data_IF_019507065919
#
_entry.id   IF_019507065919
#
_cell.length_a   1.000
_cell.length_b   1.000
_cell.length_c   1.000
_cell.angle_alpha   90.00
_cell.angle_beta   90.00
_cell.angle_gamma   90.00
#
_symmetry.space_group_name_H-M   'P 1'
#
loop_
_entity.id
_entity.type
_entity.pdbx_description
1 polymer ?
#
# COMPACT_ATOMS: atom_id res chain seq x y z
N UNK A 1 -0.55 27.27 12.79
CA UNK A 1 -1.70 28.00 11.95
C UNK A 1 -1.97 27.39 10.45
N UNK A 2 -3.45 26.20 10.49
CA UNK A 2 -3.44 25.39 9.40
C UNK A 2 -4.12 26.59 8.42
N UNK A 3 -4.62 27.63 8.23
CA UNK A 3 -5.49 27.59 7.13
C UNK A 3 -4.09 27.92 6.19
N UNK A 4 -5.15 27.88 4.89
CA UNK A 4 -4.18 27.47 3.57
C UNK A 4 -3.10 26.42 3.60
N UNK A 5 -3.17 25.70 4.19
CA UNK A 5 -2.77 24.14 4.10
C UNK A 5 -3.92 23.08 3.77
N UNK A 6 -3.03 21.98 2.65
CA UNK A 6 -3.78 20.94 2.56
C UNK A 6 -3.80 19.94 3.08
N UNK A 7 -5.13 19.14 3.66
CA UNK A 7 -5.13 18.04 3.92
C UNK A 7 -4.41 17.09 3.35
N UNK A 8 -3.95 16.13 4.46
CA UNK A 8 -3.30 14.75 3.73
C UNK A 8 -4.01 13.82 3.90
N UNK A 9 -5.14 13.72 4.69
CA UNK A 9 -6.36 12.31 4.82
C UNK A 9 -7.55 12.94 5.19
N UNK A 10 -8.45 11.93 4.41
CA UNK A 10 -9.68 12.38 4.85
C UNK A 10 -10.15 12.48 6.64
N UNK A 11 -11.47 13.38 7.10
CA UNK A 11 -11.30 13.59 8.36
C UNK A 11 -12.91 13.25 8.44
N UNK A 12 -13.07 11.96 9.14
CA UNK A 12 -14.50 11.76 9.63
C UNK A 12 -14.75 12.46 10.59
N UNK A 13 -16.06 12.55 10.54
CA UNK A 13 -17.08 13.01 11.33
C UNK A 13 -17.91 11.83 12.20
N UNK A 14 -17.90 11.45 13.50
CA UNK A 14 -18.74 10.36 13.93
C UNK A 14 -19.46 10.92 14.97
N UNK A 15 -20.42 10.71 14.50
CA UNK A 15 -21.96 10.81 15.45
C UNK A 15 -22.26 9.91 16.01
N UNK A 16 -22.46 9.94 17.25
CA UNK A 16 -22.90 8.30 18.16
C UNK A 16 -24.53 8.42 17.54
N UNK A 17 -24.51 7.37 17.24
CA UNK A 17 -26.26 6.67 16.64
C UNK A 17 -26.89 7.89 15.40
N UNK A 18 -26.14 8.36 14.74
CA UNK A 18 -26.45 9.45 14.02
C UNK A 18 -26.17 9.29 12.31
N UNK A 19 -24.50 9.34 11.81
CA UNK A 19 -24.13 9.34 10.78
C UNK A 19 -22.47 9.11 11.09
N UNK A 20 -21.69 8.59 9.83
CA UNK A 20 -20.25 8.36 10.28
C UNK A 20 -20.32 9.36 8.46
N UNK A 21 -19.87 10.44 8.32
CA UNK A 21 -19.42 10.88 7.26
C UNK A 21 -18.17 11.54 7.15
N UNK A 22 -17.83 11.63 5.93
CA UNK A 22 -16.47 12.44 5.59
C UNK A 22 -16.68 13.92 6.09
N UNK A 23 -16.14 14.55 6.92
CA UNK A 23 -16.52 15.92 7.36
C UNK A 23 -15.37 16.84 6.20
N UNK A 24 -14.14 16.43 5.87
CA UNK A 24 -12.84 16.67 5.41
C UNK A 24 -12.24 15.71 4.49
N UNK A 25 -12.21 15.84 2.63
CA UNK A 25 -11.57 15.28 2.18
C UNK A 25 -10.21 15.44 2.08
N UNK A 26 -9.64 14.30 1.95
CA UNK A 26 -7.93 14.92 1.17
C UNK A 26 -7.83 15.71 0.29
N UNK A 27 -6.84 16.39 -0.11
CA UNK A 27 -6.71 17.62 -0.86
C UNK A 27 -7.59 18.55 -0.40
N UNK A 28 -8.42 18.94 0.71
CA UNK A 28 -9.10 20.12 1.08
C UNK A 28 -7.71 21.46 1.60
N UNK A 29 -8.07 22.22 0.95
CA UNK A 29 -7.16 23.69 1.28
C UNK A 29 -8.24 23.95 2.71
N UNK A 30 -7.41 24.20 4.02
CA UNK A 30 -8.10 24.67 5.05
C UNK A 30 -8.09 26.07 5.33
N UNK A 31 -9.78 26.14 5.24
CA UNK A 31 -9.74 27.65 5.53
C UNK A 31 -10.34 28.45 7.44
N UNK A 32 -10.76 29.33 7.41
CA UNK A 32 -10.75 30.10 8.45
C UNK A 32 -12.00 29.41 8.99
N UNK A 33 -12.92 29.39 8.33
CA UNK A 33 -14.46 28.78 8.57
C UNK A 33 -14.51 27.30 8.68
N UNK A 34 -13.05 26.71 8.31
CA UNK A 34 -13.30 25.59 8.85
C UNK A 34 -12.77 25.22 10.32
N UNK A 35 -11.58 25.64 10.48
CA UNK A 35 -11.29 25.81 12.39
C UNK A 35 -12.15 25.12 13.27
N UNK A 36 -13.39 26.07 13.49
CA UNK A 36 -13.96 25.81 14.17
C UNK A 36 -14.79 24.31 14.38
N UNK A 37 -15.04 23.71 13.24
CA UNK A 37 -15.40 22.50 12.85
C UNK A 37 -14.32 21.58 13.38
N UNK A 38 -13.26 22.11 12.47
CA UNK A 38 -12.19 20.95 13.10
C UNK A 38 -11.74 20.92 14.46
N UNK A 39 -11.59 21.98 15.00
CA UNK A 39 -11.88 21.73 16.64
C UNK A 39 -13.29 21.24 17.39
N UNK A 40 -14.32 21.38 16.87
CA UNK A 40 -15.55 20.66 17.80
C UNK A 40 -15.32 19.27 16.96
N UNK A 41 -14.58 18.40 16.09
CA UNK A 41 -14.41 16.90 15.80
C UNK A 41 -12.54 16.64 16.81
N UNK A 42 -12.68 17.69 17.74
CA UNK A 42 -11.67 17.00 18.38
C UNK A 42 -9.99 17.23 17.97
N UNK A 43 -9.99 18.36 16.68
CA UNK A 43 -8.84 18.23 15.84
C UNK A 43 -7.97 19.35 16.42
N UNK A 44 -7.44 19.59 17.32
CA UNK A 44 -6.37 20.69 17.79
C UNK A 44 -4.81 20.61 16.80
N UNK A 45 -4.66 19.27 16.55
CA UNK A 45 -4.08 19.05 15.19
C UNK A 45 -3.80 18.52 14.30
N UNK A 46 -3.47 19.29 13.34
CA UNK A 46 -3.36 18.63 11.79
C UNK A 46 -1.86 18.27 10.96
N UNK A 47 -2.18 17.01 10.36
CA UNK A 47 -1.30 16.93 9.29
C UNK A 47 -1.08 17.49 7.97
N UNK A 48 -0.67 18.05 8.06
CA UNK A 48 -0.83 19.08 6.62
C UNK A 48 0.44 18.86 5.86
N UNK A 49 0.29 18.90 4.39
CA UNK A 49 1.36 18.71 3.54
C UNK A 49 2.08 20.15 3.25
N UNK A 50 3.07 20.17 3.34
CA UNK A 50 4.67 20.45 2.82
C UNK A 50 4.67 19.92 2.08
N UNK A 51 5.27 20.60 1.06
CA UNK A 51 5.35 19.50 -0.49
C UNK A 51 6.67 19.35 -0.23
N UNK A 52 7.34 18.76 0.52
CA UNK A 52 8.66 17.99 1.07
C UNK A 52 9.10 17.08 -0.77
N UNK A 53 9.92 17.26 -1.66
CA UNK A 53 10.35 16.78 -2.41
C UNK A 53 11.17 15.32 -2.56
N UNK A 54 11.70 15.55 -0.75
CA UNK A 54 12.39 13.97 -0.96
C UNK A 54 11.10 12.96 -0.06
N UNK A 55 10.24 13.25 -0.17
CA UNK A 55 9.45 12.77 0.67
C UNK A 55 8.08 11.88 -0.47
N UNK A 56 7.98 10.86 -0.09
CA UNK A 56 6.49 9.85 -0.63
C UNK A 56 5.58 9.69 0.22
N UNK A 57 4.07 10.13 -0.58
CA UNK A 57 3.14 10.06 0.21
C UNK A 57 2.49 8.20 0.20
N UNK A 58 2.41 7.63 1.75
CA UNK A 58 1.87 6.21 1.60
C UNK A 58 1.28 5.58 0.96
N UNK A 59 0.57 6.23 -0.38
CA UNK A 59 0.17 5.81 -1.71
C UNK A 59 1.13 5.21 -2.89
N UNK A 60 1.66 6.42 -2.90
CA UNK A 60 2.73 6.56 -4.19
C UNK A 60 3.80 5.76 -3.89
N UNK A 61 4.24 5.20 -2.21
CA UNK A 61 5.14 4.28 -2.10
C UNK A 61 4.87 3.41 -2.14
N UNK A 62 3.49 3.07 -1.68
CA UNK A 62 2.89 1.60 -1.92
C UNK A 62 2.30 1.20 -3.62
N UNK A 63 2.64 2.14 -4.34
CA UNK A 63 2.53 1.90 -5.91
C UNK A 63 4.11 1.26 -5.74
N UNK A 64 5.27 1.92 -5.47
CA UNK A 64 6.45 1.30 -5.83
C UNK A 64 6.81 -0.22 -5.31
N UNK A 65 6.26 -0.55 -3.86
CA UNK A 65 5.79 -1.85 -3.52
C UNK A 65 5.17 -3.06 -4.25
N UNK A 66 4.28 -2.44 -4.73
CA UNK A 66 3.66 -3.30 -5.85
C UNK A 66 4.49 -3.33 -7.36
N UNK A 67 4.81 -2.59 -7.63
CA UNK A 67 5.48 -2.35 -8.80
C UNK A 67 6.58 -4.07 -8.77
N UNK A 68 7.59 -3.74 -7.61
CA UNK A 68 8.43 -5.07 -7.46
C UNK A 68 8.02 -5.85 -7.12
N UNK A 69 7.02 -6.24 -6.97
CA UNK A 69 6.15 -7.40 -6.57
C UNK A 69 5.18 -7.85 -8.15
N UNK A 70 4.75 -6.62 -8.06
CA UNK A 70 3.86 -7.28 -9.68
C UNK A 70 4.24 -8.48 -10.97
N UNK A 71 3.67 -9.35 -11.23
CA UNK A 71 4.49 -10.15 -12.15
C UNK A 71 3.45 -10.84 -12.92
N UNK A 72 3.61 -11.61 -14.02
CA UNK A 72 2.53 -12.39 -14.96
C UNK A 72 1.75 -13.11 -13.85
N UNK A 73 0.56 -13.74 -14.53
CA UNK A 73 -0.70 -13.91 -13.84
C UNK A 73 -1.01 -13.47 -12.56
N UNK A 74 -0.85 -12.39 -12.55
CA UNK A 74 -1.67 -11.56 -11.27
C UNK A 74 -1.66 -10.56 -11.60
N UNK A 75 -2.82 -9.43 -10.45
CA UNK A 75 -2.79 -8.05 -10.47
C UNK A 75 -3.21 -7.61 -9.31
N UNK A 76 -3.24 -6.31 -9.31
CA UNK A 76 -2.81 -5.81 -8.18
C UNK A 76 -4.24 -5.15 -7.58
N UNK A 77 -4.71 -4.94 -6.24
CA UNK A 77 -5.60 -4.56 -6.31
C UNK A 77 -6.00 -2.80 -6.15
N UNK A 78 -7.04 -2.12 -5.83
CA UNK A 78 -6.93 -0.46 -5.76
C UNK A 78 -6.01 -0.35 -4.24
N UNK A 79 -5.37 0.90 -4.40
CA UNK A 79 -4.41 1.05 -3.41
C UNK A 79 -5.23 2.12 -2.45
N UNK A 80 -5.25 1.25 -1.14
CA UNK A 80 -5.80 2.36 0.50
C UNK A 80 -4.98 2.21 1.31
N UNK A 81 -4.93 3.44 1.89
CA UNK A 81 -4.00 3.64 2.89
C UNK A 81 -2.80 2.97 3.10
N UNK A 82 -2.09 3.25 1.94
CA UNK A 82 -0.86 2.24 1.72
C UNK A 82 -0.56 1.45 1.38
N UNK A 83 -1.75 0.69 1.40
CA UNK A 83 -1.96 -0.83 1.39
C UNK A 83 -2.42 -1.30 -0.09
N UNK A 84 -1.34 -2.43 -0.83
CA UNK A 84 -2.23 -3.06 -2.18
C UNK A 84 -1.98 -4.57 -1.90
N UNK A 85 -2.97 -5.41 -2.73
CA UNK A 85 -2.82 -6.52 -2.43
C UNK A 85 -2.79 -7.29 -3.81
N UNK A 86 -2.07 -8.67 -4.04
CA UNK A 86 -2.06 -8.72 -5.52
C UNK A 86 -2.54 -10.20 -5.45
N UNK A 87 -3.09 -10.29 -6.74
CA UNK A 87 -4.69 -11.31 -6.41
C UNK A 87 -3.96 -12.43 -7.61
N UNK A 88 -4.19 -13.73 -7.06
CA UNK A 88 -3.71 -14.71 -8.98
C UNK A 88 -5.33 -14.42 -9.40
N UNK A 89 -4.54 -14.30 -11.14
CA UNK A 89 -5.32 -14.69 -12.20
C UNK A 89 -5.54 -15.89 -12.97
N UNK A 90 -4.75 -17.02 -12.05
CA UNK A 90 -4.74 -18.42 -12.13
C UNK A 90 -4.88 -19.53 -11.69
N UNK A 91 -4.58 -20.78 -11.44
CA UNK A 91 -4.27 -21.74 -11.10
C UNK A 91 -2.89 -21.75 -11.17
N UNK A 92 -2.36 -21.97 -10.35
CA UNK A 92 -1.02 -22.19 -10.13
C UNK A 92 0.06 -22.26 -9.20
N UNK A 93 1.45 -22.70 -9.36
CA UNK A 93 2.27 -22.65 -8.08
C UNK A 93 2.78 -21.42 -8.04
N UNK A 94 2.55 -20.69 -6.87
CA UNK A 94 3.40 -19.54 -6.38
C UNK A 94 4.73 -19.89 -5.52
N UNK A 95 5.84 -18.67 -5.97
CA UNK A 95 7.20 -18.51 -5.61
C UNK A 95 7.42 -17.38 -5.07
N UNK A 96 8.30 -17.33 -4.26
CA UNK A 96 8.75 -16.12 -3.62
C UNK A 96 10.19 -16.53 -3.13
N UNK A 97 11.03 -15.31 -3.59
CA UNK A 97 12.17 -15.21 -3.50
C UNK A 97 12.19 -14.63 -2.12
N UNK A 98 12.51 -15.71 -0.61
CA UNK A 98 12.46 -15.21 0.60
C UNK A 98 13.00 -14.55 1.07
N UNK A 99 14.87 -14.63 0.61
CA UNK A 99 15.89 -14.10 0.85
C UNK A 99 16.22 -12.40 0.61
N UNK A 100 15.79 -11.87 -0.13
CA UNK A 100 15.38 -10.57 -0.59
C UNK A 100 13.75 -10.51 0.01
N UNK A 101 12.74 -11.36 0.22
CA UNK A 101 11.57 -10.23 0.52
C UNK A 101 12.10 -10.01 2.09
N UNK A 102 13.02 -10.98 2.98
CA UNK A 102 13.29 -10.87 4.17
C UNK A 102 14.36 -9.38 4.39
N UNK A 103 15.12 -9.39 3.24
CA UNK A 103 16.12 -8.37 2.97
C UNK A 103 15.23 -7.24 3.34
N UNK A 104 13.93 -7.10 2.10
CA UNK A 104 13.29 -5.72 1.66
C UNK A 104 12.37 -5.32 3.26
N UNK A 105 11.83 -6.52 3.84
CA UNK A 105 11.00 -6.58 4.89
C UNK A 105 12.11 -5.98 6.35
N UNK A 106 13.47 -6.29 6.59
CA UNK A 106 14.26 -5.62 7.44
C UNK A 106 14.44 -4.16 7.13
N UNK A 107 13.89 -3.29 6.34
CA UNK A 107 13.88 -1.71 5.97
C UNK A 107 12.61 -1.15 6.37
N UNK A 108 12.79 -0.04 7.58
CA UNK A 108 11.59 0.23 8.65
C UNK A 108 10.31 0.61 7.71
N UNK A 109 9.95 0.78 8.55
CA UNK A 109 8.40 1.84 7.65
C UNK A 109 7.98 0.50 6.43
N UNK A 110 8.27 -0.02 6.42
CA UNK A 110 7.46 -1.35 5.07
C UNK A 110 7.54 -2.08 5.42
N UNK A 111 6.68 -2.75 4.85
CA UNK A 111 6.05 -4.54 5.15
C UNK A 111 5.26 -5.14 3.81
N UNK A 112 5.85 -6.42 3.29
CA UNK A 112 5.24 -7.21 2.31
C UNK A 112 5.36 -8.58 3.05
N UNK A 113 4.23 -9.21 3.41
CA UNK A 113 3.37 -10.26 3.95
C UNK A 113 2.95 -10.71 2.73
N UNK A 114 3.24 -12.31 2.63
CA UNK A 114 3.13 -12.98 0.96
C UNK A 114 2.32 -14.57 1.78
N UNK A 115 2.06 -15.39 1.17
CA UNK A 115 1.57 -17.51 1.41
C UNK A 115 3.21 -17.51 1.35
N UNK A 116 3.00 -18.73 2.20
CA UNK A 116 4.51 -19.47 1.68
C UNK A 116 4.99 -19.57 0.12
N UNK A 117 6.21 -19.93 0.12
CA UNK A 117 6.90 -20.33 -1.04
C UNK A 117 6.60 -21.75 -1.31
N UNK A 118 6.26 -21.99 -2.76
CA UNK A 118 6.02 -23.15 -3.45
C UNK A 118 4.55 -23.91 -3.32
N UNK A 119 3.94 -22.83 -2.74
CA UNK A 119 2.34 -23.18 -2.10
C UNK A 119 1.18 -23.46 -3.73
N UNK A 120 0.76 -24.28 -3.71
CA UNK A 120 -0.21 -23.88 -5.00
C UNK A 120 -1.23 -22.98 -4.60
N UNK A 121 -1.87 -22.57 -5.15
CA UNK A 121 -2.66 -21.29 -5.33
C UNK A 121 -3.99 -21.11 -6.66
N UNK A 122 -5.63 -20.83 -6.10
CA UNK A 122 -6.17 -20.99 -7.40
C UNK A 122 -6.55 -19.38 -7.70
N UNK A 123 -7.43 -19.13 -8.89
CA UNK A 123 -7.53 -18.16 -8.97
C UNK A 123 -8.58 -17.34 -8.10
N UNK A 124 -8.22 -16.48 -7.94
CA UNK A 124 -8.75 -15.24 -7.25
C UNK A 124 -8.18 -15.27 -5.74
N UNK A 125 -6.74 -16.11 -5.31
CA UNK A 125 -6.62 -16.24 -4.18
C UNK A 125 -5.28 -14.81 -4.12
N UNK A 126 -5.58 -14.84 -2.70
CA UNK A 126 -4.91 -13.80 -2.33
C UNK A 126 -3.23 -13.49 -2.05
N UNK A 127 -2.15 -13.51 -3.02
CA UNK A 127 -0.39 -14.10 -3.25
C UNK A 127 -0.01 -13.24 -1.87
N UNK A 128 -0.14 -12.29 -1.71
CA UNK A 128 0.66 -11.17 -0.75
C UNK A 128 -0.08 -9.90 -1.22
N UNK A 129 0.26 -9.18 0.54
CA UNK A 129 -0.01 -7.98 0.66
C UNK A 129 1.10 -7.01 1.06
N UNK A 130 1.35 -5.75 0.68
CA UNK A 130 2.20 -5.01 0.75
C UNK A 130 1.51 -3.75 1.61
N UNK A 131 2.21 -3.01 2.41
CA UNK A 131 1.69 -2.07 3.62
C UNK A 131 3.18 -1.16 3.53
N UNK A 132 2.62 0.29 3.29
CA UNK A 132 3.86 1.53 4.05
C UNK A 132 2.97 2.15 5.18
N UNK A 133 3.81 1.71 5.96
CA UNK A 133 2.93 2.23 7.81
C UNK A 133 3.15 3.39 8.01
N UNK A 134 3.66 4.69 7.64
CA UNK A 134 3.76 5.87 7.98
C UNK A 134 2.71 6.69 6.48
N UNK A 135 2.22 7.77 6.79
CA UNK A 135 1.55 8.55 5.90
C UNK A 135 2.43 9.19 4.88
N UNK A 136 3.93 9.25 5.28
CA UNK A 136 4.64 9.56 4.14
C UNK A 136 6.13 8.67 4.87
N UNK A 137 6.78 8.84 3.80
CA UNK A 137 8.32 8.22 3.54
C UNK A 137 9.04 8.78 2.94
N UNK A 138 10.83 8.52 3.48
CA UNK A 138 11.80 9.26 2.50
C UNK A 138 11.68 8.47 1.17
N UNK A 139 11.66 9.34 0.07
CA UNK A 139 12.50 8.78 -1.10
C UNK A 139 13.55 7.62 -0.96
N UNK A 140 14.37 8.26 -0.25
CA UNK A 140 15.79 7.40 -0.77
C UNK A 140 15.59 5.99 -0.02
N UNK A 141 14.59 5.76 0.92
CA UNK A 141 14.43 4.51 1.68
C UNK A 141 13.85 3.66 0.67
N UNK A 142 12.77 4.06 -0.08
CA UNK A 142 11.99 3.67 -1.03
C UNK A 142 13.04 2.90 -2.22
N UNK A 143 13.78 3.71 -2.38
CA UNK A 143 15.20 3.64 -3.98
C UNK A 143 15.85 2.34 -3.22
N UNK A 144 16.48 2.60 -1.83
CA UNK A 144 16.90 1.50 -1.10
C UNK A 144 15.85 -0.21 -1.11
N UNK A 145 14.69 -0.28 -1.25
CA UNK A 145 14.20 -0.91 -1.66
C UNK A 145 14.14 -1.41 -2.48
N UNK A 146 14.43 -0.81 -3.67
CA UNK A 146 14.34 -1.31 -5.13
C UNK A 146 15.88 -1.60 -5.38
N UNK A 147 16.17 -0.89 -4.91
CA UNK A 147 17.87 -1.51 -5.34
C UNK A 147 18.12 -3.11 -4.28
N UNK A 148 17.80 -3.31 -3.35
CA UNK A 148 17.71 -4.71 -2.37
C UNK A 148 16.88 -5.91 -3.52
N UNK A 149 15.58 -4.90 -4.11
CA UNK A 149 14.71 -6.09 -4.86
C UNK A 149 15.14 -6.20 -6.18
N UNK A 150 15.84 -5.72 -6.52
CA UNK A 150 16.76 -5.63 -8.14
C UNK A 150 15.88 -5.91 -9.16
N UNK A 151 16.21 -6.69 -10.52
CA UNK A 151 15.71 -6.60 -12.00
C UNK A 151 14.76 -8.08 -11.96
N UNK A 152 14.93 -8.74 -10.92
CA UNK A 152 14.70 -10.22 -11.24
C UNK A 152 13.18 -10.03 -10.24
N UNK A 153 12.54 -11.03 -10.64
CA UNK A 153 10.52 -10.90 -9.81
C UNK A 153 10.92 -11.32 -8.63
N UNK A 154 10.57 -10.93 -7.57
CA UNK A 154 10.71 -10.87 -6.35
C UNK A 154 9.58 -12.43 -5.88
N UNK A 155 8.42 -12.33 -6.58
CA UNK A 155 7.32 -13.23 -6.57
C UNK A 155 7.06 -13.84 -8.04
N UNK A 156 6.47 -15.36 -8.14
CA UNK A 156 6.15 -15.65 -9.53
C UNK A 156 4.79 -16.33 -9.18
N UNK A 157 4.13 -16.69 -10.53
CA UNK A 157 3.00 -17.53 -10.53
C UNK A 157 3.32 -18.32 -11.80
N UNK A 158 3.43 -19.55 -11.48
CA UNK A 158 3.44 -20.23 -12.94
C UNK A 158 2.54 -21.17 -12.82
N UNK A 159 1.45 -21.28 -13.99
CA UNK A 159 0.47 -22.16 -14.31
C UNK A 159 0.04 -23.06 -14.29
N UNK A 160 -0.67 -23.62 -13.61
CA UNK A 160 -0.72 -25.28 -13.82
C UNK A 160 -1.41 -25.82 -15.25
N UNK A 161 -0.50 -26.59 -15.85
CA UNK A 161 -0.94 -27.21 -17.26
C UNK A 161 -1.84 -28.31 -16.99
N UNK A 162 -2.58 -28.66 -17.61
CA UNK A 162 -3.32 -30.51 -17.85
C UNK A 162 -2.35 -30.96 -18.63
N UNK A 163 -1.98 -32.31 -17.99
CA UNK A 163 -1.61 -33.13 -18.99
C UNK A 163 -1.91 -34.50 -19.07
N UNK A 164 -2.02 -35.60 -19.72
CA UNK A 164 -1.67 -36.77 -20.28
C UNK A 164 -0.99 -37.73 -19.55
N UNK A 165 -1.36 -38.35 -18.72
CA UNK A 165 -0.28 -39.40 -18.62
C UNK A 165 -0.77 -40.62 -18.54
N UNK A 166 -0.08 -41.42 -19.73
CA UNK A 166 0.24 -42.56 -20.21
C UNK A 166 0.38 -43.48 -18.72
N UNK A 167 0.22 -44.97 -18.99
CA UNK A 167 0.56 -45.64 -18.03
C UNK A 167 0.68 -47.07 -18.71
#
# INVERSE_FOLDING_TARGET
>A
DAVGHVLCHDITRIVKDVVKDTAFRKGHIVTEEDIPVLLSLGKDHLYVWEKDESMLHENEAAQILCEICENANMHPTEVKEGKIELIADCDGLFRVDVARLDAINEIDEIMIATRHSHTAVKKGDRLLGTRVIPLVIAKDKMEQVRTVAGTEPLVSLTPFRSMKAGI
#
